data_IF_759345110960
#
_entry.id   IF_759345110960
#
_cell.length_a   1.000
_cell.length_b   1.000
_cell.length_c   1.000
_cell.angle_alpha   90.00
_cell.angle_beta   90.00
_cell.angle_gamma   90.00
#
_symmetry.space_group_name_H-M   'P 1'
#
loop_
_entity.id
_entity.type
_entity.pdbx_description
1 polymer ?
#
# COMPACT_ATOMS: atom_id res chain seq x y z
N UNK A 1 24.15 25.78 -30.38
CA UNK A 1 23.97 26.10 -29.03
C UNK A 1 23.23 25.55 -28.12
N UNK A 2 23.68 25.11 -26.94
CA UNK A 2 23.18 24.45 -25.85
C UNK A 2 22.21 25.84 -25.23
N UNK A 3 21.45 26.51 -24.34
CA UNK A 3 21.08 27.24 -24.17
C UNK A 3 20.58 27.00 -22.47
N UNK A 4 20.16 25.49 -22.68
CA UNK A 4 19.88 25.50 -20.76
C UNK A 4 20.27 23.64 -20.75
N UNK A 5 20.43 23.18 -19.74
CA UNK A 5 20.68 22.05 -19.49
C UNK A 5 19.80 21.75 -18.18
N UNK A 6 18.80 20.36 -17.93
CA UNK A 6 17.45 20.56 -17.00
C UNK A 6 18.57 19.22 -16.31
N UNK A 7 18.87 18.94 -15.01
CA UNK A 7 19.13 17.50 -14.09
C UNK A 7 18.16 17.24 -13.21
N UNK A 8 17.68 16.40 -14.23
CA UNK A 8 15.98 15.53 -13.42
C UNK A 8 16.91 13.83 -12.95
N UNK A 9 18.24 14.22 -12.02
CA UNK A 9 18.91 13.16 -11.54
C UNK A 9 18.11 12.35 -10.42
N UNK A 10 17.24 12.78 -9.97
CA UNK A 10 16.64 11.90 -8.78
C UNK A 10 17.01 12.77 -7.56
N UNK A 11 16.31 12.50 -6.46
CA UNK A 11 16.76 12.82 -4.93
C UNK A 11 17.19 11.84 -4.19
N UNK A 12 17.62 12.25 -3.08
CA UNK A 12 18.63 11.65 -2.06
C UNK A 12 17.56 11.45 -0.54
N UNK A 13 17.24 10.47 -0.37
CA UNK A 13 16.90 10.18 1.14
C UNK A 13 17.48 10.73 2.50
N UNK A 14 17.26 11.23 3.49
CA UNK A 14 17.80 11.52 4.61
C UNK A 14 16.85 11.90 5.86
N UNK A 15 17.21 10.89 6.90
CA UNK A 15 16.08 11.84 8.20
C UNK A 15 17.01 12.56 9.23
N UNK A 16 17.71 13.44 9.27
CA UNK A 16 18.46 14.30 10.05
C UNK A 16 17.83 14.76 11.12
N UNK A 17 16.09 15.19 11.12
CA UNK A 17 15.35 15.00 12.18
C UNK A 17 15.58 14.06 13.78
N UNK A 18 15.55 12.83 13.04
CA UNK A 18 14.98 11.79 13.72
C UNK A 18 16.42 10.61 14.08
N UNK A 19 16.78 11.37 15.34
CA UNK A 19 17.91 10.97 16.37
C UNK A 19 19.02 11.07 15.64
N UNK A 20 18.96 12.67 14.99
CA UNK A 20 20.49 12.68 13.75
C UNK A 20 21.09 12.08 12.57
N UNK A 21 19.77 11.21 12.41
CA UNK A 21 20.20 10.23 11.29
C UNK A 21 20.73 8.62 11.72
N UNK A 22 20.76 8.43 13.19
CA UNK A 22 21.36 7.40 13.89
C UNK A 22 20.37 6.27 13.77
N UNK A 23 18.53 6.54 14.26
CA UNK A 23 17.82 5.95 14.27
C UNK A 23 17.38 4.78 12.87
N UNK A 24 17.65 5.99 11.85
CA UNK A 24 17.13 5.70 10.50
C UNK A 24 18.16 5.69 9.67
N UNK A 25 19.04 4.83 9.14
CA UNK A 25 20.59 4.22 8.72
C UNK A 25 19.78 4.95 7.69
N UNK A 26 21.09 5.36 6.40
CA UNK A 26 20.29 5.48 5.56
C UNK A 26 22.03 5.11 4.69
N UNK A 27 22.23 4.39 3.58
CA UNK A 27 23.31 3.88 3.46
C UNK A 27 23.05 3.84 1.89
N UNK A 28 23.46 4.87 0.84
CA UNK A 28 23.35 5.03 -0.60
C UNK A 28 21.93 4.76 -0.67
N UNK A 29 21.12 5.58 -0.77
CA UNK A 29 19.48 5.68 -0.43
C UNK A 29 18.97 4.21 -0.22
N UNK A 30 19.52 3.53 0.06
CA UNK A 30 19.05 1.94 1.18
C UNK A 30 18.59 2.09 2.46
N UNK A 31 17.58 1.63 2.83
CA UNK A 31 16.78 2.37 4.41
C UNK A 31 16.77 0.67 4.75
N UNK A 32 17.10 -0.27 5.49
CA UNK A 32 16.75 -1.15 6.37
C UNK A 32 15.60 -1.01 7.67
N UNK A 33 14.46 -0.89 7.23
CA UNK A 33 13.10 -1.09 8.02
C UNK A 33 12.40 -1.99 7.42
N UNK A 34 11.32 -2.94 8.53
CA UNK A 34 10.50 -3.81 8.49
C UNK A 34 9.22 -3.10 7.51
N UNK A 35 9.12 -3.77 6.68
CA UNK A 35 8.42 -3.45 5.94
C UNK A 35 7.94 -1.73 5.28
N UNK A 36 9.26 -1.46 5.36
CA UNK A 36 9.46 0.47 5.07
C UNK A 36 9.16 0.93 6.14
N UNK A 37 8.64 0.56 7.38
CA UNK A 37 7.95 1.21 8.42
C UNK A 37 9.25 0.93 9.90
N UNK A 38 9.59 0.22 10.02
CA UNK A 38 9.82 0.13 11.64
C UNK A 38 11.00 -0.45 11.38
N UNK A 39 11.83 0.68 12.57
CA UNK A 39 13.03 0.36 13.03
C UNK A 39 13.55 -0.72 13.52
N UNK A 40 14.06 -1.72 13.15
CA UNK A 40 14.70 -3.39 13.08
C UNK A 40 14.87 -3.22 14.97
N UNK A 41 15.64 -2.18 15.55
CA UNK A 41 16.69 -2.59 17.13
C UNK A 41 15.96 -2.19 18.13
N UNK A 42 14.58 -1.68 17.70
CA UNK A 42 13.94 -0.81 18.88
C UNK A 42 13.42 -1.93 20.00
N UNK A 43 13.07 -1.44 21.33
CA UNK A 43 12.51 -2.30 22.39
C UNK A 43 11.19 -2.46 22.30
N UNK A 44 10.64 -1.17 21.69
CA UNK A 44 9.40 -1.15 21.65
C UNK A 44 8.92 -0.32 20.04
N UNK A 45 8.06 -0.94 19.24
CA UNK A 45 7.30 -0.93 18.11
C UNK A 45 6.76 0.46 18.35
N UNK A 46 7.08 1.44 18.64
CA UNK A 46 5.97 2.82 18.72
C UNK A 46 6.12 4.05 17.93
N UNK A 47 7.64 3.93 17.28
CA UNK A 47 8.04 4.92 15.96
C UNK A 47 7.63 3.74 14.65
N UNK A 48 6.84 4.38 13.23
CA UNK A 48 7.65 3.96 12.11
C UNK A 48 7.10 5.53 11.27
N UNK A 49 8.19 5.29 9.89
CA UNK A 49 7.81 6.15 8.82
C UNK A 49 7.18 5.57 8.14
N UNK A 50 5.95 6.64 7.39
CA UNK A 50 4.92 6.09 6.42
C UNK A 50 5.09 6.61 5.35
N UNK A 51 5.12 6.13 3.97
CA UNK A 51 5.24 6.43 2.01
C UNK A 51 6.70 6.42 2.04
N UNK A 52 7.49 5.96 3.29
CA UNK A 52 9.20 5.59 2.61
C UNK A 52 9.19 4.28 1.42
N UNK A 53 7.98 4.35 0.30
CA UNK A 53 8.21 3.17 -0.47
C UNK A 53 7.92 3.73 -1.96
N UNK A 54 8.49 3.21 -2.66
CA UNK A 54 7.61 3.34 -4.20
C UNK A 54 7.15 2.67 -4.69
N UNK A 55 6.06 2.20 -4.73
CA UNK A 55 5.39 1.08 -5.63
C UNK A 55 5.34 1.15 -6.99
N UNK A 56 5.00 0.14 -7.64
CA UNK A 56 4.67 -0.34 -9.17
C UNK A 56 2.81 0.26 -8.76
N UNK A 57 3.03 1.44 -8.53
CA UNK A 57 1.34 1.57 -8.03
C UNK A 57 1.19 3.01 -7.63
N UNK A 58 -0.14 3.03 -6.90
CA UNK A 58 -0.26 4.63 -6.39
C UNK A 58 0.10 4.25 -4.57
N UNK A 59 0.98 5.41 -4.34
CA UNK A 59 1.23 5.75 -3.04
C UNK A 59 0.40 5.85 -1.76
N UNK A 60 -1.01 6.54 -2.22
CA UNK A 60 -1.19 6.91 -1.49
C UNK A 60 -2.57 5.56 -1.05
N UNK A 61 -2.77 4.60 -1.38
CA UNK A 61 -3.20 3.50 -0.67
C UNK A 61 -2.50 2.27 0.24
N UNK A 62 -1.01 2.41 -0.21
CA UNK A 62 -0.17 2.21 0.78
C UNK A 62 0.19 2.59 1.64
N UNK A 63 0.12 4.12 1.51
CA UNK A 63 0.71 4.73 2.66
C UNK A 63 -0.63 4.71 4.25
N UNK A 64 -2.06 4.59 3.02
CA UNK A 64 -3.16 5.16 3.94
C UNK A 64 -2.96 2.95 4.80
N UNK A 65 -2.40 2.34 4.13
CA UNK A 65 -2.56 1.15 4.81
C UNK A 65 -1.66 0.62 5.95
N UNK A 66 -0.24 1.32 5.36
CA UNK A 66 0.69 1.52 6.30
C UNK A 66 0.42 2.45 7.79
N UNK A 67 -0.11 3.34 7.50
CA UNK A 67 -0.91 3.95 8.86
C UNK A 67 -1.95 3.01 9.32
N UNK A 68 -2.80 2.27 8.92
CA UNK A 68 -3.56 1.31 9.56
C UNK A 68 -3.27 0.26 10.57
N UNK A 69 -1.57 -0.50 9.70
CA UNK A 69 -1.18 -1.36 10.22
C UNK A 69 -0.06 -0.48 11.83
N UNK A 70 0.41 0.76 11.56
CA UNK A 70 0.81 1.55 12.84
C UNK A 70 0.19 1.61 13.97
N UNK A 71 -1.16 2.05 13.45
CA UNK A 71 -2.03 2.62 14.63
C UNK A 71 -2.97 0.99 15.25
N UNK A 72 -2.58 0.00 14.21
CA UNK A 72 -3.22 -1.19 15.03
C UNK A 72 -2.56 -2.04 15.76
N UNK A 73 -1.35 -1.42 15.56
CA UNK A 73 0.16 -2.22 16.47
C UNK A 73 -0.18 -1.88 17.51
N UNK A 74 0.18 -0.15 17.40
CA UNK A 74 0.62 0.88 18.59
C UNK A 74 -0.78 0.77 19.52
N UNK A 75 -2.06 0.49 19.21
CA UNK A 75 -2.91 0.21 19.89
C UNK A 75 -3.28 -1.45 20.62
N UNK A 76 -2.29 -2.26 20.55
CA UNK A 76 -2.18 -3.97 20.65
C UNK A 76 -3.03 -4.53 19.92
N UNK A 77 -4.19 -4.21 19.18
CA UNK A 77 -5.24 -4.72 18.57
C UNK A 77 -4.17 -5.62 16.82
N UNK A 78 -3.23 -5.40 16.59
CA UNK A 78 -2.08 -6.39 16.01
C UNK A 78 -1.04 -6.66 16.33
N UNK A 79 -0.59 -7.68 16.48
CA UNK A 79 1.10 -8.37 17.08
C UNK A 79 2.08 -8.07 15.98
N UNK A 80 3.00 -6.78 16.15
CA UNK A 80 3.92 -7.43 15.27
C UNK A 80 5.41 -8.23 15.48
N UNK A 81 5.64 -9.39 14.61
CA UNK A 81 6.43 -10.47 14.98
C UNK A 81 7.89 -9.85 15.50
N UNK A 82 8.61 -10.94 15.84
CA UNK A 82 9.40 -10.43 16.83
C UNK A 82 10.99 -10.17 16.26
N UNK A 83 12.03 -8.98 16.92
CA UNK A 83 12.75 -8.42 16.13
C UNK A 83 13.56 -9.52 15.28
N UNK A 84 14.13 -10.44 15.60
CA UNK A 84 14.54 -11.77 14.94
C UNK A 84 13.90 -12.06 12.97
N UNK A 85 12.42 -12.23 13.42
CA UNK A 85 11.62 -12.59 12.32
C UNK A 85 11.34 -11.25 11.21
N UNK A 86 11.73 -9.88 11.69
CA UNK A 86 11.67 -8.56 11.18
C UNK A 86 13.01 -8.35 10.88
N UNK A 87 14.15 -8.98 10.77
CA UNK A 87 15.30 -8.72 10.42
C UNK A 87 15.27 -9.52 9.15
N UNK A 88 15.16 -11.04 9.59
CA UNK A 88 14.71 -12.24 8.54
C UNK A 88 14.05 -11.49 7.25
N UNK A 89 12.90 -11.05 7.41
CA UNK A 89 11.79 -10.51 6.37
C UNK A 89 12.71 -9.34 5.52
N UNK A 90 13.36 -8.12 6.55
CA UNK A 90 14.11 -7.33 5.80
C UNK A 90 15.07 -7.99 4.50
N UNK A 91 16.52 -8.88 5.15
CA UNK A 91 17.20 -10.08 4.46
C UNK A 91 16.61 -10.30 3.11
N UNK A 92 15.47 -11.47 3.15
CA UNK A 92 14.67 -12.36 2.78
C UNK A 92 14.09 -10.80 0.99
N UNK A 93 13.71 -9.90 1.66
CA UNK A 93 13.37 -8.83 0.48
C UNK A 93 14.45 -8.36 -0.47
N UNK A 94 15.49 -8.20 0.75
CA UNK A 94 16.83 -7.32 0.05
C UNK A 94 17.51 -8.40 -1.14
N UNK A 95 17.53 -9.50 -0.33
CA UNK A 95 17.77 -10.74 -1.71
C UNK A 95 16.58 -10.98 -2.77
N UNK A 96 15.51 -10.68 -2.57
CA UNK A 96 14.39 -11.06 -3.78
C UNK A 96 14.78 -9.60 -4.33
N UNK A 97 14.74 -8.17 -3.95
CA UNK A 97 15.02 -7.18 -4.78
C UNK A 97 16.70 -7.42 -5.45
N UNK A 98 17.52 -7.44 -4.93
CA UNK A 98 18.61 -8.03 -5.65
C UNK A 98 17.97 -9.36 -7.25
N UNK A 99 18.02 -10.01 -6.73
CA UNK A 99 17.32 -10.92 -7.94
C UNK A 99 16.68 -10.36 -9.40
N UNK A 100 15.53 -9.57 -8.53
CA UNK A 100 15.03 -9.28 -9.76
C UNK A 100 15.26 -7.49 -10.59
N UNK A 101 15.99 -6.78 -9.69
CA UNK A 101 17.05 -5.39 -10.42
C UNK A 101 17.76 -5.46 -10.58
N UNK A 102 18.14 -4.54 -11.36
CA UNK A 102 19.68 -3.76 -11.73
C UNK A 102 19.71 -3.38 -10.48
N UNK A 103 20.93 -3.02 -10.04
CA UNK A 103 21.70 -2.32 -8.96
C UNK A 103 21.46 -1.20 -9.47
N UNK A 104 20.68 -0.71 -8.81
CA UNK A 104 20.50 0.67 -9.38
C UNK A 104 20.45 1.59 -8.36
N UNK A 105 20.32 2.61 -7.86
CA UNK A 105 20.19 3.61 -7.03
C UNK A 105 18.69 4.15 -6.87
N UNK A 106 17.68 4.31 -8.11
CA UNK A 106 16.61 3.77 -8.25
C UNK A 106 15.98 2.74 -7.35
N UNK A 107 16.11 1.71 -7.67
CA UNK A 107 15.50 0.53 -7.67
C UNK A 107 15.76 -0.05 -5.51
N UNK A 108 16.16 0.99 -4.64
CA UNK A 108 16.30 0.75 -3.07
C UNK A 108 15.05 0.32 -2.48
N UNK A 109 14.18 1.08 -3.09
CA UNK A 109 12.61 1.09 -2.55
C UNK A 109 11.35 0.51 -3.08
N UNK A 110 11.77 0.09 -4.49
CA UNK A 110 11.11 -0.56 -4.97
C UNK A 110 10.04 -1.70 -4.51
N UNK A 111 8.95 -1.37 -4.84
CA UNK A 111 7.99 -2.84 -4.38
C UNK A 111 6.50 -2.84 -5.35
N UNK A 112 6.54 -4.51 -5.44
CA UNK A 112 4.82 -4.65 -6.55
C UNK A 112 3.68 -4.49 -5.31
N UNK A 113 3.28 -3.64 -5.77
CA UNK A 113 1.88 -3.16 -5.21
C UNK A 113 0.51 -4.09 -4.85
N UNK A 114 0.62 -5.45 -4.98
CA UNK A 114 -0.68 -6.17 -4.77
C UNK A 114 -0.06 -7.28 -3.59
N UNK A 115 1.00 -7.59 -3.65
CA UNK A 115 1.86 -8.33 -3.69
C UNK A 115 1.73 -7.52 -1.33
N UNK A 116 2.44 -6.53 -1.88
CA UNK A 116 2.94 -5.60 -0.87
C UNK A 116 1.40 -5.07 0.20
N UNK A 117 0.04 -4.42 -0.44
CA UNK A 117 -0.97 -4.22 0.17
C UNK A 117 -1.33 -5.77 1.33
N UNK A 118 -1.31 -7.20 0.46
CA UNK A 118 -1.74 -8.35 0.64
C UNK A 118 -0.58 -8.11 1.92
N UNK A 119 0.78 -7.97 2.33
CA UNK A 119 1.40 -8.42 3.22
C UNK A 119 0.58 -7.49 4.09
N UNK A 120 0.60 -6.19 3.81
CA UNK A 120 0.13 -5.21 5.33
C UNK A 120 -0.94 -5.77 5.48
N UNK A 121 -2.41 -6.16 4.85
CA UNK A 121 -3.39 -6.01 5.04
C UNK A 121 -3.91 -7.82 5.60
N UNK A 122 -2.56 -8.74 5.54
CA UNK A 122 -2.30 -9.64 6.37
C UNK A 122 -2.10 -9.40 8.13
N UNK A 123 -1.59 -8.59 8.15
CA UNK A 123 -0.98 -7.86 9.62
C UNK A 123 -2.43 -7.83 10.06
N UNK A 124 -3.17 -6.85 9.66
CA UNK A 124 -4.34 -6.32 10.32
C UNK A 124 -5.68 -6.94 10.14
N UNK A 125 -5.67 -8.68 9.08
CA UNK A 125 -6.88 -9.18 8.57
C UNK A 125 -7.76 -9.05 7.84
N UNK A 126 -7.22 -7.47 7.18
CA UNK A 126 -8.47 -7.26 6.06
C UNK A 126 -8.42 -7.71 5.07
N UNK A 127 -7.32 -8.59 4.88
CA UNK A 127 -6.76 -9.41 3.38
C UNK A 127 -8.09 -10.02 2.72
N UNK A 128 -8.33 -9.97 1.51
CA UNK A 128 -9.26 -10.30 0.47
C UNK A 128 -8.94 -11.70 0.23
N UNK A 129 -10.04 -12.69 0.54
CA UNK A 129 -9.29 -14.10 0.61
C UNK A 129 -10.56 -14.86 -0.95
N UNK A 130 -9.90 -15.28 -1.78
CA UNK A 130 -10.84 -15.64 -3.04
C UNK A 130 -12.16 -16.61 -2.49
N UNK A 131 -11.77 -17.61 -2.35
CA UNK A 131 -12.78 -19.10 -1.63
C UNK A 131 -13.58 -18.03 -1.32
N UNK A 132 -13.50 -17.92 0.56
CA UNK A 132 -14.47 -16.89 1.40
C UNK A 132 -15.71 -16.15 0.42
N UNK A 133 -14.81 -15.47 -0.10
CA UNK A 133 -15.43 -14.02 -0.77
C UNK A 133 -16.59 -14.82 -1.94
N UNK A 134 -16.22 -15.93 -2.57
CA UNK A 134 -16.51 -17.20 -3.56
C UNK A 134 -18.01 -17.04 -3.09
N UNK A 135 -18.11 -17.98 -2.16
CA UNK A 135 -19.36 -18.43 -1.30
C UNK A 135 -20.26 -17.21 -1.27
N UNK A 136 -19.58 -16.26 -0.36
CA UNK A 136 -20.45 -15.19 0.35
C UNK A 136 -21.05 -14.19 -0.96
N UNK A 137 -20.47 -13.94 -2.09
CA UNK A 137 -21.10 -13.08 -3.05
C UNK A 137 -19.80 -13.09 -4.08
N UNK A 138 -20.17 -14.04 -4.99
CA UNK A 138 -19.51 -14.55 -6.52
C UNK A 138 -19.13 -13.65 -7.09
N UNK A 139 -19.95 -12.38 -7.64
CA UNK A 139 -19.95 -11.02 -8.10
C UNK A 139 -18.78 -9.70 -7.87
N UNK A 140 -18.52 -9.96 -5.96
CA UNK A 140 -17.84 -9.20 -6.04
C UNK A 140 -16.52 -10.39 -5.71
N UNK A 141 -15.87 -12.01 -5.60
CA UNK A 141 -15.22 -12.31 -5.73
C UNK A 141 -14.28 -12.12 -7.01
N UNK A 142 -15.42 -11.97 -7.83
CA UNK A 142 -14.91 -12.15 -9.86
C UNK A 142 -14.30 -10.99 -9.80
N UNK A 143 -14.98 -9.91 -9.31
CA UNK A 143 -14.50 -8.11 -9.31
C UNK A 143 -13.33 -8.05 -8.96
N UNK A 144 -12.98 -8.60 -7.78
CA UNK A 144 -11.90 -8.43 -6.50
C UNK A 144 -10.52 -9.18 -7.22
N UNK A 145 -10.73 -10.08 -8.18
CA UNK A 145 -9.62 -11.03 -8.42
C UNK A 145 -9.20 -11.17 -9.61
N UNK A 146 -10.23 -10.73 -11.05
CA UNK A 146 -10.36 -10.83 -12.05
C UNK A 146 -10.60 -8.99 -12.87
N UNK A 147 -10.54 -8.24 -11.86
CA UNK A 147 -10.76 -7.03 -11.88
C UNK A 147 -10.15 -6.02 -11.97
N UNK A 148 -9.75 -4.91 -11.83
CA UNK A 148 -8.52 -3.69 -11.63
C UNK A 148 -8.74 -3.87 -9.97
N UNK A 149 -7.24 -3.86 -9.28
CA UNK A 149 -7.00 -3.86 -7.77
C UNK A 149 -7.07 -2.64 -7.53
N UNK A 150 -8.55 -2.25 -7.03
CA UNK A 150 -8.98 -1.37 -6.44
C UNK A 150 -8.29 -1.22 -5.21
N UNK A 151 -8.17 0.32 -3.80
CA UNK A 151 -8.31 -0.20 -2.46
C UNK A 151 -9.02 -0.08 -1.78
N UNK A 152 -10.65 -0.49 -2.37
CA UNK A 152 -11.58 -0.31 -1.63
C UNK A 152 -11.80 -1.85 -1.32
N UNK A 153 -10.86 -2.52 -1.97
CA UNK A 153 -11.20 -4.15 -1.63
C UNK A 153 -10.38 -4.55 -0.14
N UNK A 154 -9.78 -3.49 0.40
CA UNK A 154 -9.08 -4.25 1.75
C UNK A 154 -9.90 -3.29 2.90
N UNK A 155 -10.80 -3.09 2.39
CA UNK A 155 -12.13 -2.17 3.09
C UNK A 155 -13.58 -3.33 3.48
N UNK A 156 -13.32 -4.46 2.64
CA UNK A 156 -14.40 -5.32 2.81
C UNK A 156 -14.50 -5.71 3.33
N UNK A 157 -13.44 -6.41 4.39
CA UNK A 157 -13.05 -7.31 5.65
C UNK A 157 -12.63 -6.86 6.18
N UNK A 158 -12.55 -7.46 7.76
CA UNK A 158 -11.53 -6.90 8.86
C UNK A 158 -11.93 -5.82 9.41
N UNK A 159 -11.03 -5.38 10.23
CA UNK A 159 -11.27 -3.86 11.16
C UNK A 159 -11.27 -2.92 9.86
N UNK A 160 -12.39 -1.61 10.52
CA UNK A 160 -12.50 -0.31 9.85
C UNK A 160 -13.47 -0.77 8.52
N UNK A 161 -13.97 -1.65 8.11
CA UNK A 161 -14.75 -2.29 7.01
C UNK A 161 -15.55 -0.62 6.45
N UNK A 162 -15.79 -0.62 5.33
CA UNK A 162 -16.75 0.47 4.87
C UNK A 162 -17.68 -0.60 3.87
N UNK A 163 -19.16 0.00 4.66
CA UNK A 163 -20.21 -0.18 3.61
C UNK A 163 -20.44 -0.36 2.12
N UNK A 164 -19.81 1.08 2.17
CA UNK A 164 -20.03 1.67 0.61
C UNK A 164 -19.04 0.21 -0.66
N UNK A 165 -17.89 0.25 0.11
CA UNK A 165 -16.97 -0.65 -0.49
C UNK A 165 -17.35 -1.76 -1.25
N UNK A 166 -18.43 -2.23 -1.30
CA UNK A 166 -18.83 -3.37 -2.60
C UNK A 166 -19.62 -2.41 -3.52
N UNK A 167 -20.40 -1.61 -3.21
CA UNK A 167 -20.80 -1.01 -4.59
C UNK A 167 -19.91 0.21 -5.20
N UNK A 168 -18.40 0.51 -4.61
CA UNK A 168 -17.78 1.42 -5.37
C UNK A 168 -16.65 0.06 -6.30
N UNK A 169 -16.73 -1.21 -5.73
CA UNK A 169 -16.11 -2.15 -6.64
C UNK A 169 -16.71 -2.55 -7.87
N UNK A 170 -17.84 -2.66 -7.54
CA UNK A 170 -19.00 -3.31 -8.61
C UNK A 170 -19.20 -1.65 -9.61
N UNK A 171 -19.13 -0.59 -9.20
CA UNK A 171 -19.36 0.64 -10.09
C UNK A 171 -18.23 0.97 -10.50
N UNK A 172 -17.29 0.35 -10.15
CA UNK A 172 -15.96 1.33 -10.91
C UNK A 172 -15.81 1.44 -12.31
N UNK A 173 -16.19 0.71 -13.02
CA UNK A 173 -15.88 0.64 -14.40
C UNK A 173 -16.58 2.05 -15.09
N UNK A 174 -18.03 2.23 -14.37
CA UNK A 174 -18.90 3.18 -14.60
C UNK A 174 -18.39 4.43 -14.04
N UNK A 175 -17.69 4.16 -13.21
CA UNK A 175 -17.26 5.84 -12.45
C UNK A 175 -15.61 6.06 -13.21
N UNK A 176 -15.24 5.17 -13.83
CA UNK A 176 -13.90 5.48 -14.38
C UNK A 176 -14.07 6.29 -16.19
N UNK A 177 -15.32 5.64 -16.65
CA UNK A 177 -16.12 5.81 -17.70
C UNK A 177 -16.66 7.30 -17.68
N UNK A 178 -17.45 8.12 -16.77
CA UNK A 178 -18.19 8.68 -16.32
C UNK A 178 -16.73 10.13 -15.80
N UNK A 179 -15.82 9.75 -15.42
CA UNK A 179 -14.93 10.77 -14.90
C UNK A 179 -14.25 10.63 -16.05
N UNK A 180 -13.86 9.83 -17.30
CA UNK A 180 -13.10 10.28 -19.09
C UNK A 180 -13.71 10.67 -19.73
N UNK A 181 -15.48 11.16 -19.27
CA UNK A 181 -16.69 11.36 -20.60
C UNK A 181 -16.07 13.39 -19.78
N UNK A 182 -16.82 14.21 -21.00
CA UNK A 182 -16.95 15.10 -20.70
C UNK A 182 -18.20 15.39 -20.29
N UNK A 183 -18.46 16.78 -19.24
CA UNK A 183 -19.26 16.94 -18.44
C UNK A 183 -20.87 16.68 -19.04
N UNK A 184 -20.79 17.48 -20.36
CA UNK A 184 -21.51 17.26 -21.11
C UNK A 184 -22.55 15.89 -21.20
N UNK A 185 -21.77 15.14 -21.51
CA UNK A 185 -22.19 13.81 -21.68
C UNK A 185 -22.59 12.71 -20.68
N UNK A 186 -22.41 12.99 -19.52
CA UNK A 186 -22.88 12.71 -18.00
C UNK A 186 -24.34 12.35 -17.94
N UNK A 187 -25.01 11.08 -18.23
CA UNK A 187 -26.59 11.08 -18.26
C UNK A 187 -26.48 11.09 -16.22
N UNK A 188 -27.63 12.07 -15.38
CA UNK A 188 -27.79 11.69 -14.53
C UNK A 188 -28.22 10.09 -14.04
N UNK A 189 -27.63 10.00 -13.17
CA UNK A 189 -28.19 8.29 -12.58
C UNK A 189 -29.74 8.30 -12.36
N UNK A 190 -30.39 7.51 -12.68
CA UNK A 190 -31.95 7.72 -12.28
C UNK A 190 -31.83 7.37 -10.67
N UNK A 191 -32.31 8.28 -10.10
CA UNK A 191 -32.62 7.15 -8.19
C UNK A 191 -33.70 6.33 -9.11
N UNK A 192 -33.61 5.41 -8.29
CA UNK A 192 -34.55 4.12 -8.39
C UNK A 192 -35.02 5.02 -6.47
N UNK A 193 -36.30 5.80 -6.48
CA UNK A 193 -37.20 6.03 -6.00
C UNK A 193 -37.97 3.90 -5.57
N UNK A 194 -37.78 3.61 -4.82
CA UNK A 194 -38.04 2.89 -3.95
C UNK A 194 -39.63 3.63 -3.97
N UNK A 195 -40.94 3.17 -4.35
CA UNK A 195 -42.06 3.17 -4.37
C UNK A 195 -42.58 1.77 -3.67
N UNK A 196 -43.08 2.13 -2.31
CA UNK A 196 -43.42 1.38 -1.37
C UNK A 196 -43.60 -0.23 -1.05
#
# INVERSE_FOLDING_TARGET
MIETVVLSTGYDITFPIVEGGELIKVDKNRVELYKYMYPLDQPHNTFAVIGLIQPLGSIMPVAEMQARVFFSALSGESALPCASEMRRDVLDKRERMRKHFVDSHRHTLQVDYIPFMDELATIIGCRPRFLPLLFQDTALAIATTFGPCAPYIYRINGPHKWEGARDAILNLPERVKCGALPSYQMQPRKEETGEK
#
